data_IF_394633430588
#
_entry.id   IF_394633430588
#
_cell.length_a   1.000
_cell.length_b   1.000
_cell.length_c   1.000
_cell.angle_alpha   90.00
_cell.angle_beta   90.00
_cell.angle_gamma   90.00
#
_symmetry.space_group_name_H-M   'P 1'
#
loop_
_entity.id
_entity.type
_entity.pdbx_description
1 polymer ?
#
# COMPACT_ATOMS: atom_id res chain seq x y z
N UNK A 1 -28.67 36.11 23.85
CA UNK A 1 -28.26 36.23 22.20
C UNK A 1 -28.04 34.67 22.21
N UNK A 2 -29.19 34.12 21.45
CA UNK A 2 -29.15 32.69 20.99
C UNK A 2 -28.27 32.53 19.80
N UNK A 3 -27.30 31.62 19.66
CA UNK A 3 -26.19 31.33 18.73
C UNK A 3 -26.88 30.48 17.70
N UNK A 4 -27.15 30.98 16.32
CA UNK A 4 -27.66 30.31 14.92
C UNK A 4 -26.50 28.86 14.72
N UNK A 5 -27.23 27.95 14.87
CA UNK A 5 -26.81 26.71 14.22
C UNK A 5 -27.09 27.09 12.88
N UNK A 6 -25.42 27.00 12.03
CA UNK A 6 -25.42 26.73 11.00
C UNK A 6 -26.08 25.54 10.56
N UNK A 7 -26.82 25.50 9.39
CA UNK A 7 -27.65 23.88 8.86
C UNK A 7 -26.39 24.01 7.20
N UNK A 8 -25.47 22.35 7.94
CA UNK A 8 -24.93 22.49 6.86
C UNK A 8 -26.04 21.60 5.78
N UNK A 9 -25.96 21.80 4.60
CA UNK A 9 -27.16 21.70 3.58
C UNK A 9 -26.04 19.99 2.67
N UNK A 10 -26.48 19.05 2.97
CA UNK A 10 -25.62 17.83 1.93
C UNK A 10 -26.32 18.27 0.61
N UNK A 11 -25.17 18.66 0.15
CA UNK A 11 -25.31 18.89 -1.55
C UNK A 11 -24.77 17.43 -2.15
N UNK A 12 -25.71 16.55 -2.18
CA UNK A 12 -25.59 14.86 -2.94
C UNK A 12 -25.17 15.87 -4.39
N UNK A 13 -24.03 15.30 -4.97
CA UNK A 13 -24.12 15.39 -6.44
C UNK A 13 -23.25 13.84 -6.52
N UNK A 14 -23.65 12.91 -7.13
CA UNK A 14 -23.26 12.28 -7.72
C UNK A 14 -22.46 12.78 -9.22
N UNK A 15 -21.22 13.47 -9.02
CA UNK A 15 -20.85 13.44 -10.27
C UNK A 15 -20.27 12.94 -11.11
N UNK A 16 -20.58 13.17 -12.57
CA UNK A 16 -20.64 11.93 -13.37
C UNK A 16 -19.04 13.04 -14.15
N UNK A 17 -18.05 12.61 -13.46
CA UNK A 17 -16.91 13.15 -13.84
C UNK A 17 -16.06 12.19 -14.43
N UNK A 18 -15.24 12.22 -15.71
CA UNK A 18 -14.24 10.75 -15.97
C UNK A 18 -13.59 10.47 -14.32
N UNK A 19 -13.66 9.20 -14.47
CA UNK A 19 -12.84 8.34 -13.28
C UNK A 19 -11.39 8.86 -13.74
N UNK A 20 -10.62 9.08 -12.62
CA UNK A 20 -9.66 9.79 -12.37
C UNK A 20 -8.23 8.63 -12.83
N UNK A 21 -7.43 8.69 -13.81
CA UNK A 21 -6.35 7.85 -13.99
C UNK A 21 -7.04 6.62 -14.33
N UNK A 22 -8.41 6.25 -15.13
CA UNK A 22 -8.91 5.25 -16.04
C UNK A 22 -7.99 4.15 -16.67
N UNK A 23 -7.21 4.75 -17.42
CA UNK A 23 -6.25 4.15 -18.32
C UNK A 23 -4.98 3.67 -17.51
N UNK A 24 -5.09 4.45 -16.68
CA UNK A 24 -3.07 4.35 -16.06
C UNK A 24 -3.19 3.23 -14.35
N UNK A 25 -4.20 2.82 -14.15
CA UNK A 25 -4.55 2.35 -12.67
C UNK A 25 -4.91 0.79 -12.70
N UNK A 26 -4.62 0.13 -12.12
CA UNK A 26 -4.85 -1.70 -12.13
C UNK A 26 -5.67 -1.54 -10.72
N UNK A 27 -6.40 -2.28 -10.23
CA UNK A 27 -6.72 -2.48 -8.92
C UNK A 27 -6.50 -4.29 -9.04
N UNK A 28 -5.72 -4.45 -7.95
CA UNK A 28 -4.88 -5.77 -7.55
C UNK A 28 -5.77 -6.59 -6.15
N UNK A 29 -6.53 -7.90 -6.35
CA UNK A 29 -7.57 -7.96 -5.41
C UNK A 29 -6.68 -9.34 -5.42
N UNK A 30 -6.06 -9.72 -3.94
CA UNK A 30 -6.05 -11.41 -4.01
C UNK A 30 -7.48 -11.64 -3.15
N UNK A 31 -7.84 -12.98 -3.55
CA UNK A 31 -8.81 -13.70 -2.93
C UNK A 31 -8.84 -15.29 -2.60
N UNK A 32 -9.83 -15.64 -2.23
CA UNK A 32 -9.64 -17.13 -2.40
C UNK A 32 -11.24 -17.49 -2.43
N UNK A 33 -12.28 -16.76 -2.56
CA UNK A 33 -13.47 -17.52 -2.93
C UNK A 33 -14.37 -16.14 -3.57
N UNK A 34 -15.74 -16.44 -4.14
CA UNK A 34 -16.34 -15.38 -4.78
C UNK A 34 -15.98 -13.98 -4.82
N UNK A 35 -16.23 -12.85 -5.81
CA UNK A 35 -16.01 -11.79 -5.57
C UNK A 35 -17.22 -10.75 -5.40
N UNK A 36 -17.73 -11.64 -4.79
CA UNK A 36 -19.69 -10.44 -4.81
C UNK A 36 -19.58 -9.42 -4.09
N UNK A 37 -18.25 -9.46 -3.43
CA UNK A 37 -18.32 -7.55 -2.74
C UNK A 37 -17.86 -6.45 -3.81
N UNK A 38 -17.73 -7.45 -5.02
CA UNK A 38 -17.78 -5.45 -5.84
C UNK A 38 -18.55 -5.41 -6.03
N UNK A 39 -19.97 -5.94 -6.11
CA UNK A 39 -20.87 -5.16 -6.42
C UNK A 39 -21.36 -3.94 -5.64
N UNK A 40 -20.66 -3.96 -4.44
CA UNK A 40 -20.61 -3.04 -3.36
C UNK A 40 -19.91 -1.99 -3.69
N UNK A 41 -18.63 -2.44 -4.39
CA UNK A 41 -17.61 -1.85 -5.21
C UNK A 41 -17.96 -0.73 -6.58
N UNK A 42 -19.19 -1.28 -6.98
CA UNK A 42 -19.46 -1.31 -8.60
C UNK A 42 -19.10 0.16 -9.19
N UNK A 43 -19.74 1.10 -8.33
CA UNK A 43 -19.92 2.44 -8.80
C UNK A 43 -18.16 2.95 -9.17
N UNK A 44 -17.31 2.54 -8.40
CA UNK A 44 -16.11 2.95 -8.31
C UNK A 44 -15.36 2.22 -8.63
N UNK A 45 -15.26 1.38 -9.20
CA UNK A 45 -14.03 -0.16 -9.36
C UNK A 45 -14.30 -0.19 -10.91
N UNK A 46 -15.69 -0.26 -11.05
CA UNK A 46 -16.07 -0.85 -12.78
C UNK A 46 -15.33 -0.38 -14.05
N UNK A 47 -15.31 1.34 -13.38
CA UNK A 47 -14.21 1.83 -14.82
C UNK A 47 -12.71 1.01 -15.19
N UNK A 48 -12.65 0.72 -13.70
CA UNK A 48 -10.66 0.14 -13.51
C UNK A 48 -10.47 -0.94 -14.27
N UNK A 49 -9.40 -1.51 -14.67
CA UNK A 49 -9.36 -2.78 -14.75
C UNK A 49 -8.72 -3.82 -13.45
N UNK A 50 -9.28 -5.36 -13.16
CA UNK A 50 -9.01 -5.82 -11.84
C UNK A 50 -7.68 -6.57 -12.48
N UNK A 51 -6.87 -6.93 -11.48
CA UNK A 51 -5.91 -8.16 -11.37
C UNK A 51 -6.73 -8.85 -10.33
N UNK A 52 -7.12 -9.88 -10.61
CA UNK A 52 -7.22 -10.95 -9.52
C UNK A 52 -6.72 -12.24 -9.22
N UNK A 53 -5.93 -11.90 -7.78
CA UNK A 53 -4.96 -12.99 -8.19
C UNK A 53 -5.44 -14.32 -6.89
N UNK A 54 -5.91 -15.59 -7.83
CA UNK A 54 -6.37 -16.86 -6.53
C UNK A 54 -5.87 -17.26 -5.81
N UNK A 55 -5.77 -17.20 -4.80
CA UNK A 55 -5.07 -18.27 -3.60
C UNK A 55 -5.43 -19.51 -3.18
N UNK A 56 -5.12 -20.49 -3.07
CA UNK A 56 -5.14 -21.57 -2.40
C UNK A 56 -5.46 -22.66 -3.47
N UNK A 57 -6.32 -23.44 -3.77
CA UNK A 57 -6.40 -24.59 -4.61
C UNK A 57 -6.94 -23.84 -5.90
N UNK A 58 -6.02 -24.11 -7.05
CA UNK A 58 -6.20 -23.76 -8.10
C UNK A 58 -7.08 -24.50 -9.15
N UNK A 59 -7.62 -25.53 -8.54
CA UNK A 59 -9.26 -25.95 -9.39
C UNK A 59 -10.50 -25.80 -9.23
N UNK A 60 -10.46 -24.46 -7.61
CA UNK A 60 -11.61 -24.02 -7.15
C UNK A 60 -12.12 -22.72 -8.49
N UNK A 61 -13.00 -22.93 -9.16
CA UNK A 61 -13.37 -21.58 -9.93
C UNK A 61 -13.98 -20.69 -8.99
N UNK A 62 -13.69 -19.60 -9.03
CA UNK A 62 -13.51 -17.92 -8.51
C UNK A 62 -14.80 -17.46 -9.35
N UNK A 63 -15.74 -17.18 -9.32
CA UNK A 63 -16.59 -16.08 -9.68
C UNK A 63 -16.64 -14.81 -9.60
N UNK A 64 -16.54 -13.54 -10.64
CA UNK A 64 -16.69 -12.34 -10.56
C UNK A 64 -17.90 -12.03 -11.58
N UNK A 65 -18.53 -11.03 -10.61
CA UNK A 65 -19.58 -10.41 -10.82
C UNK A 65 -19.58 -9.83 -12.42
N UNK A 66 -20.44 -10.29 -13.33
CA UNK A 66 -20.68 -9.78 -14.64
C UNK A 66 -20.15 -7.79 -14.85
N UNK A 67 -19.79 -7.49 -16.08
CA UNK A 67 -19.78 -6.09 -16.43
C UNK A 67 -18.06 -5.77 -15.91
N UNK A 68 -17.16 -6.18 -15.42
CA UNK A 68 -16.02 -6.28 -14.82
C UNK A 68 -15.20 -6.47 -15.78
N UNK A 69 -14.07 -5.53 -16.49
CA UNK A 69 -12.86 -5.99 -17.04
C UNK A 69 -11.76 -6.57 -16.16
N UNK A 70 -11.05 -7.85 -16.30
CA UNK A 70 -10.68 -8.61 -15.47
C UNK A 70 -9.48 -9.29 -16.14
N UNK A 71 -8.34 -9.56 -15.33
CA UNK A 71 -7.52 -11.01 -15.56
C UNK A 71 -7.51 -12.05 -14.32
N UNK A 72 -7.66 -12.80 -14.40
CA UNK A 72 -7.48 -13.81 -13.08
C UNK A 72 -6.28 -14.98 -13.56
N UNK A 73 -5.59 -14.88 -12.46
CA UNK A 73 -4.20 -15.52 -12.23
C UNK A 73 -4.35 -16.54 -10.94
N UNK A 74 -3.88 -17.78 -11.22
CA UNK A 74 -4.13 -19.06 -9.82
C UNK A 74 -2.55 -19.55 -9.81
N UNK A 75 -2.48 -20.31 -8.76
CA UNK A 75 -0.98 -20.99 -8.36
C UNK A 75 -0.69 -21.94 -9.55
N UNK A 76 -1.08 -22.82 -10.61
CA UNK A 76 -0.53 -22.77 -11.73
C UNK A 76 -0.20 -21.65 -12.91
N UNK A 77 -0.75 -20.70 -13.09
CA UNK A 77 -0.44 -19.65 -13.72
C UNK A 77 1.09 -18.79 -13.53
N UNK A 78 0.94 -18.54 -12.09
CA UNK A 78 2.24 -18.19 -11.27
C UNK A 78 3.60 -19.00 -11.50
N UNK A 79 2.90 -20.61 -11.41
CA UNK A 79 3.95 -21.40 -11.80
C UNK A 79 4.96 -21.42 -13.28
N UNK A 80 3.92 -21.06 -14.06
CA UNK A 80 3.80 -21.27 -15.75
C UNK A 80 4.63 -19.74 -15.96
N UNK A 81 4.49 -18.74 -15.79
CA UNK A 81 4.92 -17.71 -15.80
C UNK A 81 6.42 -17.63 -15.08
N UNK A 82 6.50 -17.55 -13.82
CA UNK A 82 7.81 -17.17 -13.00
C UNK A 82 8.61 -18.67 -13.27
N UNK A 83 8.30 -19.64 -13.25
CA UNK A 83 8.84 -21.21 -13.22
C UNK A 83 9.50 -21.40 -11.84
N UNK A 84 10.74 -21.40 -11.42
CA UNK A 84 11.35 -21.57 -10.25
C UNK A 84 10.95 -20.36 -9.25
N UNK A 85 10.98 -19.44 -9.79
CA UNK A 85 11.14 -18.33 -8.93
C UNK A 85 9.67 -18.15 -8.33
N UNK A 86 8.69 -18.97 -9.06
CA UNK A 86 7.41 -18.44 -7.89
C UNK A 86 7.37 -18.96 -6.56
N UNK A 87 8.33 -19.38 -6.24
CA UNK A 87 8.81 -19.52 -5.04
C UNK A 87 8.81 -18.17 -3.81
N UNK A 88 8.82 -17.27 -4.94
CA UNK A 88 9.03 -15.77 -3.76
C UNK A 88 8.30 -15.30 -3.94
N UNK A 89 6.45 -15.61 -4.60
CA UNK A 89 5.03 -15.56 -4.37
C UNK A 89 4.71 -16.13 -3.29
N UNK A 90 3.76 -15.84 -2.28
CA UNK A 90 3.22 -16.38 -1.53
C UNK A 90 2.53 -17.15 -1.66
N UNK A 91 1.63 -18.15 -0.74
CA UNK A 91 0.71 -19.07 -0.96
C UNK A 91 0.08 -19.78 0.44
N UNK A 92 -1.20 -19.08 0.49
CA UNK A 92 -2.27 -19.60 1.27
C UNK A 92 -2.48 -17.66 2.78
N UNK A 93 -1.83 -16.87 2.08
CA UNK A 93 -2.42 -16.16 2.53
C UNK A 93 -2.25 -14.66 1.32
N UNK A 94 -2.84 -13.23 2.11
CA UNK A 94 -2.97 -12.30 0.77
C UNK A 94 -1.66 -11.80 0.14
N UNK A 95 -0.66 -11.81 0.44
CA UNK A 95 0.56 -11.51 -0.02
C UNK A 95 1.12 -12.30 -1.16
N UNK A 96 0.37 -13.03 -1.54
CA UNK A 96 -0.04 -13.74 -3.16
C UNK A 96 -0.13 -12.03 -4.33
N UNK A 97 -0.47 -11.55 -3.62
CA UNK A 97 -1.32 -10.04 -4.37
C UNK A 97 0.29 -9.28 -5.13
N UNK A 98 0.97 -9.68 -4.53
CA UNK A 98 2.48 -9.35 -5.19
C UNK A 98 3.03 -9.52 -5.95
N UNK A 99 2.06 -10.72 -7.15
CA UNK A 99 2.27 -11.14 -8.26
C UNK A 99 1.67 -10.20 -9.48
N UNK A 100 0.52 -10.09 -8.63
CA UNK A 100 -0.76 -8.77 -9.37
C UNK A 100 0.41 -7.04 -9.37
N UNK A 101 1.16 -7.26 -8.81
CA UNK A 101 1.70 -5.97 -8.70
C UNK A 101 3.19 -6.16 -9.93
N UNK A 102 3.42 -7.70 -10.24
CA UNK A 102 4.71 -7.54 -11.23
C UNK A 102 3.89 -7.81 -12.65
N UNK A 103 2.65 -8.58 -12.48
CA UNK A 103 2.05 -8.64 -13.79
C UNK A 103 1.77 -7.32 -14.89
N UNK A 104 1.33 -6.16 -13.52
CA UNK A 104 0.45 -4.67 -13.73
C UNK A 104 1.53 -4.19 -14.92
N UNK A 105 0.84 -3.67 -15.56
CA UNK A 105 1.39 -2.67 -17.06
C UNK A 105 1.09 -1.16 -16.67
N UNK A 106 -0.05 -0.97 -16.01
CA UNK A 106 -0.15 0.54 -15.46
C UNK A 106 0.51 1.17 -14.60
N UNK A 107 0.21 2.50 -14.42
CA UNK A 107 1.38 3.48 -14.47
C UNK A 107 1.30 3.08 -12.13
N UNK A 108 -0.16 2.69 -12.24
CA UNK A 108 -0.62 2.97 -11.13
C UNK A 108 -1.20 1.87 -10.39
N UNK A 109 -0.98 1.54 -9.11
CA UNK A 109 -1.88 0.12 -8.51
C UNK A 109 -2.48 0.61 -7.37
N UNK A 110 -3.51 0.29 -7.28
CA UNK A 110 -4.42 0.27 -6.23
C UNK A 110 -5.11 -1.14 -5.48
N UNK A 111 -4.93 -1.63 -4.52
CA UNK A 111 -4.88 -2.81 -4.31
C UNK A 111 -6.24 -3.03 -2.96
N UNK A 112 -7.04 -3.82 -2.40
CA UNK A 112 -7.86 -4.06 -1.82
C UNK A 112 -7.90 -5.96 -1.38
N UNK A 113 -8.66 -6.16 0.26
CA UNK A 113 -8.88 -7.20 0.38
C UNK A 113 -10.47 -7.29 -0.38
N UNK A 114 -10.70 -8.48 -0.23
CA UNK A 114 -11.81 -9.41 -0.74
C UNK A 114 -13.03 -9.23 0.50
N UNK A 115 -12.49 -8.96 1.99
CA UNK A 115 -13.63 -8.69 2.83
C UNK A 115 -13.40 -7.21 3.21
N UNK A 116 -12.86 -6.11 2.72
CA UNK A 116 -12.98 -4.77 2.89
C UNK A 116 -14.12 -3.77 2.02
N UNK A 117 -15.23 -3.71 2.95
CA UNK A 117 -16.49 -3.34 2.40
C UNK A 117 -16.44 -1.42 2.33
N UNK A 118 -17.60 -1.04 1.65
CA UNK A 118 -18.21 0.46 1.86
C UNK A 118 -18.52 1.07 3.23
N UNK A 119 -18.34 1.71 4.02
CA UNK A 119 -19.03 2.16 5.21
C UNK A 119 -20.51 1.87 5.49
N UNK A 120 -20.88 0.98 6.52
CA UNK A 120 -21.73 0.70 6.60
C UNK A 120 -23.37 1.86 7.05
N UNK A 121 -22.55 3.16 7.44
CA UNK A 121 -23.55 4.09 7.64
C UNK A 121 -23.73 5.23 6.76
N UNK A 122 -23.91 4.48 5.02
CA UNK A 122 -24.61 5.33 4.20
C UNK A 122 -23.88 5.78 3.50
N UNK A 123 -22.56 6.76 3.81
CA UNK A 123 -21.97 7.74 3.34
C UNK A 123 -20.96 6.88 2.28
N UNK A 124 -21.58 7.33 0.90
CA UNK A 124 -20.33 6.81 -0.41
C UNK A 124 -19.18 7.86 0.03
N UNK A 125 -18.18 6.93 0.13
CA UNK A 125 -16.64 7.30 0.44
C UNK A 125 -15.83 6.31 -0.95
N UNK A 126 -15.54 7.44 -1.72
CA UNK A 126 -14.60 6.59 -3.05
C UNK A 126 -13.42 6.54 -2.47
N UNK A 127 -12.98 5.80 -1.76
CA UNK A 127 -11.74 5.60 -1.50
C UNK A 127 -10.76 5.23 -2.23
N UNK A 128 -10.97 5.25 -3.39
CA UNK A 128 -9.88 4.98 -4.79
C UNK A 128 -9.55 6.33 -4.86
N UNK A 129 -10.55 7.30 -5.23
CA UNK A 129 -10.66 8.64 -5.74
C UNK A 129 -9.30 9.55 -4.21
N UNK A 130 -9.69 9.27 -3.21
CA UNK A 130 -8.97 9.76 -1.78
C UNK A 130 -7.39 9.16 -2.25
N UNK A 131 -7.12 7.72 -2.17
CA UNK A 131 -5.65 7.16 -2.80
C UNK A 131 -5.01 8.62 -3.99
N UNK A 132 -5.67 8.21 -5.08
CA UNK A 132 -5.57 9.02 -6.29
C UNK A 132 -5.07 10.14 -6.15
N UNK A 133 -5.80 10.97 -5.31
CA UNK A 133 -5.72 12.40 -4.55
C UNK A 133 -4.18 12.41 -3.62
N UNK A 134 -3.99 11.51 -3.07
CA UNK A 134 -3.02 11.48 -2.30
C UNK A 134 -2.12 11.23 -3.06
N UNK A 135 -1.68 10.39 -4.44
CA UNK A 135 -0.68 10.01 -5.05
C UNK A 135 -0.38 11.25 -5.79
N UNK A 136 -1.28 11.89 -6.52
CA UNK A 136 -1.34 13.08 -7.65
C UNK A 136 -0.98 14.54 -6.53
N UNK A 137 -0.70 14.35 -5.32
CA UNK A 137 -0.29 15.39 -4.70
C UNK A 137 1.13 15.27 -3.39
N UNK A 138 1.97 16.07 -3.60
CA UNK A 138 3.48 15.60 -2.96
C UNK A 138 3.23 15.25 -1.44
N UNK A 139 4.50 15.33 -0.63
CA UNK A 139 4.30 15.05 0.57
C UNK A 139 4.93 15.88 0.92
N UNK A 140 4.59 15.63 2.31
CA UNK A 140 5.99 16.41 3.43
C UNK A 140 6.97 15.38 4.39
N UNK A 141 8.09 14.33 3.76
CA UNK A 141 8.65 13.61 4.93
C UNK A 141 9.40 14.26 5.86
N UNK A 142 10.03 15.16 5.96
CA UNK A 142 10.89 16.06 6.80
C UNK A 142 10.52 16.38 8.28
N UNK A 143 9.37 17.15 7.95
CA UNK A 143 8.62 17.93 8.80
C UNK A 143 7.34 17.43 9.14
N UNK A 144 6.82 17.35 10.85
CA UNK A 144 5.78 17.02 11.17
C UNK A 144 4.62 18.26 10.85
N UNK A 145 3.45 18.30 10.04
CA UNK A 145 2.82 19.55 9.63
C UNK A 145 1.46 19.68 11.12
N UNK A 146 1.05 20.12 11.52
CA UNK A 146 0.00 20.09 12.65
C UNK A 146 -0.99 20.38 12.29
N UNK A 147 -1.28 21.09 10.85
CA UNK A 147 -2.78 21.37 10.04
C UNK A 147 -2.26 19.89 9.29
N UNK A 148 -3.52 19.70 8.77
CA UNK A 148 -3.12 18.02 8.22
C UNK A 148 -3.71 18.59 6.74
N UNK A 149 -2.56 17.73 5.97
CA UNK A 149 -2.31 17.69 4.26
C UNK A 149 -2.39 19.18 4.05
N UNK A 150 -1.01 19.57 3.71
CA UNK A 150 -0.96 21.51 3.17
C UNK A 150 -1.61 21.54 1.50
N UNK A 151 -1.52 20.04 1.22
CA UNK A 151 -1.66 20.46 -0.41
C UNK A 151 -3.44 19.88 -0.69
N UNK A 152 -4.23 19.92 0.12
CA UNK A 152 -5.83 20.39 0.04
C UNK A 152 -6.56 21.21 -0.05
N UNK A 153 -7.38 21.47 -1.02
CA UNK A 153 -7.81 22.91 -1.03
C UNK A 153 -8.38 23.62 0.28
N UNK A 154 -8.23 24.64 0.20
CA UNK A 154 -8.40 25.28 1.72
C UNK A 154 -7.52 25.36 2.40
N UNK A 155 -6.32 24.82 2.12
CA UNK A 155 -5.50 24.07 3.90
C UNK A 155 -3.69 25.00 2.73
N UNK A 156 -3.01 26.02 3.85
CA UNK A 156 -2.19 26.33 3.64
C UNK A 156 -1.03 25.64 4.86
N UNK A 157 0.52 25.69 4.56
CA UNK A 157 1.88 25.28 5.55
C UNK A 157 1.89 26.44 6.20
N UNK A 158 1.82 25.76 7.97
CA UNK A 158 1.96 26.52 9.06
C UNK A 158 3.25 27.11 9.22
N UNK A 159 2.83 28.36 10.63
CA UNK A 159 3.81 29.57 10.35
C UNK A 159 5.30 28.55 11.00
N UNK A 160 6.49 28.74 10.60
CA UNK A 160 7.41 28.40 10.40
C UNK A 160 8.10 27.52 9.57
N UNK A 161 7.11 26.64 9.17
CA UNK A 161 7.65 25.58 7.68
C UNK A 161 8.40 26.02 6.61
N UNK A 162 10.00 25.84 6.46
CA UNK A 162 10.79 26.14 5.63
C UNK A 162 10.14 26.54 3.98
N UNK A 163 9.87 27.72 3.67
CA UNK A 163 9.81 28.09 2.16
C UNK A 163 10.26 26.37 1.02
N UNK A 164 11.53 26.09 1.50
CA UNK A 164 12.56 26.03 0.37
C UNK A 164 12.26 24.36 0.48
N UNK A 165 11.29 24.15 1.26
CA UNK A 165 10.51 22.65 1.33
C UNK A 165 8.97 22.50 0.98
N UNK A 166 8.45 23.39 0.11
CA UNK A 166 7.29 23.98 0.09
C UNK A 166 6.81 22.90 -0.89
N UNK A 167 8.00 22.77 -1.81
CA UNK A 167 7.28 22.12 -2.67
C UNK A 167 7.28 20.53 -2.91
N UNK A 168 7.68 20.02 -1.64
CA UNK A 168 7.37 18.89 -1.08
C UNK A 168 8.39 17.46 -1.90
N UNK A 169 7.71 15.93 -1.82
CA UNK A 169 8.55 15.15 -2.14
C UNK A 169 7.34 14.56 -3.15
N UNK A 170 7.41 13.94 -4.66
CA UNK A 170 6.66 13.35 -5.37
C UNK A 170 6.07 11.90 -4.20
N UNK A 171 5.33 11.48 -4.31
CA UNK A 171 4.59 10.59 -3.53
C UNK A 171 4.26 9.48 -4.51
N UNK A 172 4.80 8.17 -4.15
CA UNK A 172 5.04 6.93 -4.04
C UNK A 172 3.73 6.11 -3.84
N UNK A 173 3.56 6.32 -2.38
CA UNK A 173 2.73 5.23 -2.00
C UNK A 173 1.38 6.09 -1.07
N UNK A 174 0.54 5.59 -1.37
CA UNK A 174 -0.71 5.72 -0.24
C UNK A 174 -1.14 4.52 0.43
N UNK A 175 -1.28 4.91 1.45
CA UNK A 175 -1.77 3.47 2.63
C UNK A 175 -2.96 4.31 3.44
N UNK A 176 -3.83 3.10 2.85
CA UNK A 176 -5.11 3.04 3.61
C UNK A 176 -5.45 2.29 5.11
N UNK A 177 -6.61 2.50 6.20
CA UNK A 177 -7.07 2.21 7.01
C UNK A 177 -8.09 1.69 7.38
N UNK A 178 -8.10 0.65 8.29
CA UNK A 178 -9.80 0.14 8.48
C UNK A 178 -10.44 1.47 9.95
N UNK A 179 -11.92 1.20 9.05
CA UNK A 179 -12.19 2.23 10.19
C UNK A 179 -12.34 1.65 11.41
N UNK A 180 -12.74 0.64 10.96
CA UNK A 180 -13.41 -0.50 12.54
C UNK A 180 -12.78 -1.61 13.30
N UNK A 181 -11.09 -1.67 12.79
CA UNK A 181 -10.48 -2.71 13.29
C UNK A 181 -9.05 -2.20 13.14
N UNK A 182 -8.97 -1.49 14.53
CA UNK A 182 -6.53 -1.15 14.57
C UNK A 182 -6.46 -2.37 13.70
N UNK A 183 -4.89 -2.18 13.12
CA UNK A 183 -3.99 -2.82 13.05
C UNK A 183 -2.86 -3.12 14.32
N UNK A 184 -3.79 -3.79 15.49
CA UNK A 184 -3.05 -4.32 16.61
C UNK A 184 -2.04 -5.89 16.40
N UNK A 185 -0.96 -6.21 17.24
CA UNK A 185 -0.78 -7.28 17.20
C UNK A 185 -1.63 -8.18 18.27
N UNK A 186 -1.72 -9.43 17.95
CA UNK A 186 -2.58 -10.39 18.47
C UNK A 186 -3.04 -10.38 20.01
N UNK A 187 -1.91 -9.88 20.78
CA UNK A 187 -2.03 -9.67 22.20
C UNK A 187 -2.76 -8.47 22.65
N UNK A 188 -2.46 -7.38 22.13
CA UNK A 188 -3.09 -5.91 22.11
C UNK A 188 -4.58 -6.00 21.34
N UNK A 189 -4.73 -6.44 20.26
CA UNK A 189 -5.88 -6.28 19.57
C UNK A 189 -6.98 -7.66 21.01
N UNK A 190 -6.85 -8.63 22.00
CA UNK A 190 -7.71 -9.54 22.62
C UNK A 190 -7.73 -8.42 24.06
N UNK A 191 -6.79 -7.63 24.27
CA UNK A 191 -7.26 -6.67 25.71
C UNK A 191 -7.63 -5.21 25.15
N UNK A 192 -7.94 -5.25 23.51
CA UNK A 192 -8.80 -3.84 23.19
C UNK A 192 -9.36 -3.88 22.28
N UNK A 193 -10.39 -4.70 22.38
CA UNK A 193 -11.30 -5.50 21.48
C UNK A 193 -12.49 -4.15 20.91
N UNK A 194 -12.73 -2.82 21.53
CA UNK A 194 -13.48 -1.93 21.49
C UNK A 194 -12.88 -0.49 20.09
N UNK A 195 -11.20 -0.76 20.55
CA UNK A 195 -10.77 0.28 20.09
C UNK A 195 -10.63 0.67 18.20
N UNK A 196 -10.60 2.07 18.34
CA UNK A 196 -10.55 2.45 17.01
C UNK A 196 -9.66 3.35 16.45
N UNK A 197 -9.39 2.88 15.22
CA UNK A 197 -7.91 3.56 14.30
C UNK A 197 -8.36 5.54 15.37
N UNK A 198 -7.30 6.02 15.59
CA UNK A 198 -7.21 7.74 15.59
C UNK A 198 -5.87 8.46 15.66
N UNK A 199 -4.45 7.09 15.33
CA UNK A 199 -3.40 8.11 14.69
C UNK A 199 -2.61 6.64 14.21
N UNK A 200 -1.96 7.42 13.20
CA UNK A 200 -1.15 7.11 12.08
C UNK A 200 0.43 7.09 12.33
N UNK A 201 1.34 6.00 12.50
CA UNK A 201 2.61 6.15 11.99
C UNK A 201 3.59 5.13 10.93
N UNK A 202 3.91 5.44 10.06
CA UNK A 202 4.51 4.73 8.44
C UNK A 202 6.56 4.92 8.40
N UNK A 203 7.03 3.96 8.49
CA UNK A 203 8.28 3.90 7.81
C UNK A 203 8.45 3.14 6.74
N UNK A 204 9.52 3.74 5.79
CA UNK A 204 9.65 3.55 4.50
C UNK A 204 10.97 3.94 4.36
N UNK A 205 12.28 3.31 4.27
CA UNK A 205 13.71 3.10 4.66
C UNK A 205 13.63 3.36 2.69
N UNK A 206 13.35 2.91 2.04
CA UNK A 206 13.81 3.51 0.63
C UNK A 206 13.04 4.51 0.40
N UNK A 207 11.93 4.63 0.57
CA UNK A 207 11.49 6.21 0.49
C UNK A 207 12.23 7.07 0.95
N UNK A 208 12.91 7.18 2.17
CA UNK A 208 13.26 8.25 2.77
C UNK A 208 14.62 8.51 1.94
N UNK A 209 15.56 7.48 1.86
CA UNK A 209 16.92 7.40 1.09
C UNK A 209 16.61 8.27 -0.34
N UNK A 210 15.45 7.57 -1.23
CA UNK A 210 15.01 8.08 -2.57
C UNK A 210 14.37 9.64 -2.54
N UNK A 211 13.90 10.09 -0.78
CA UNK A 211 13.46 10.97 -1.23
C UNK A 211 11.68 11.49 -1.43
N UNK A 212 11.06 10.17 -1.36
CA UNK A 212 10.11 9.75 -2.01
C UNK A 212 9.04 9.74 -0.60
N UNK A 213 7.73 10.37 -1.23
CA UNK A 213 6.60 10.72 -0.03
C UNK A 213 5.80 9.70 -0.10
N UNK A 214 5.54 9.35 1.21
CA UNK A 214 4.42 8.23 1.73
C UNK A 214 3.10 9.22 2.59
N UNK A 215 2.11 8.96 1.75
CA UNK A 215 0.78 9.48 2.66
C UNK A 215 -0.29 8.67 3.38
N UNK A 216 -0.38 8.48 4.65
CA UNK A 216 -1.68 7.42 4.94
C UNK A 216 -2.74 8.44 4.87
N UNK A 217 -3.86 8.01 4.18
CA UNK A 217 -4.98 8.27 4.11
C UNK A 217 -6.13 8.41 5.17
N UNK A 218 -7.23 8.65 5.51
CA UNK A 218 -7.73 8.84 6.67
C UNK A 218 -9.06 7.71 6.30
N UNK A 219 -9.37 6.72 7.77
CA UNK A 219 -9.65 6.06 7.56
C UNK A 219 -11.07 5.49 6.86
N UNK A 220 -11.35 4.84 5.62
CA UNK A 220 -12.24 5.12 4.77
C UNK A 220 -12.74 3.43 4.75
N UNK A 221 -12.47 2.45 4.70
CA UNK A 221 -12.54 1.14 4.72
C UNK A 221 -13.21 0.14 5.47
N UNK A 222 -14.52 -0.34 5.89
CA UNK A 222 -15.35 -1.21 6.47
C UNK A 222 -14.69 -2.77 6.76
N UNK A 223 -13.95 -3.38 7.59
CA UNK A 223 -13.30 -4.37 7.42
C UNK A 223 -14.25 -5.26 8.01
N UNK A 224 -14.57 -6.48 7.35
CA UNK A 224 -15.99 -7.31 8.06
C UNK A 224 -15.12 -8.68 8.72
N UNK A 225 -13.98 -8.78 9.15
CA UNK A 225 -13.56 -9.71 9.73
C UNK A 225 -12.59 -9.35 10.60
N UNK A 226 -12.47 -9.86 11.94
CA UNK A 226 -11.03 -9.56 12.78
C UNK A 226 -10.75 -11.56 12.64
N UNK A 227 -9.71 -11.64 12.42
CA UNK A 227 -9.28 -12.69 12.15
C UNK A 227 -9.37 -13.50 13.29
N UNK A 228 -8.79 -14.75 14.17
CA UNK A 228 -9.00 -15.59 15.03
C UNK A 228 -7.62 -15.15 15.97
N UNK A 229 -7.77 -14.01 16.96
CA UNK A 229 -6.18 -13.77 17.62
C UNK A 229 -5.69 -14.61 18.34
N UNK A 230 -6.11 -15.79 18.78
CA UNK A 230 -5.42 -17.21 19.34
C UNK A 230 -4.70 -17.72 18.14
N UNK A 231 -5.40 -17.92 16.80
CA UNK A 231 -4.85 -18.47 15.73
C UNK A 231 -3.53 -17.28 14.88
N UNK A 232 -4.00 -16.09 14.96
CA UNK A 232 -2.90 -15.09 14.93
C UNK A 232 -1.70 -15.02 16.32
N UNK A 233 -2.11 -15.48 17.07
CA UNK A 233 -1.12 -15.27 18.00
C UNK A 233 0.00 -16.54 17.55
N UNK A 234 -0.71 -17.78 17.93
CA UNK A 234 0.11 -18.45 17.43
C UNK A 234 1.44 -18.40 15.88
N UNK A 235 0.65 -17.92 14.96
CA UNK A 235 1.56 -17.47 13.71
C UNK A 235 2.70 -16.45 14.08
N UNK A 236 2.41 -15.56 15.02
CA UNK A 236 2.87 -13.95 15.07
C UNK A 236 3.79 -14.23 16.30
N UNK A 237 3.75 -14.67 17.37
CA UNK A 237 4.22 -14.88 18.48
C UNK A 237 6.31 -14.75 18.24
N UNK A 238 6.83 -15.45 17.71
CA UNK A 238 8.33 -15.05 16.90
C UNK A 238 8.03 -13.62 16.81
N UNK A 239 7.20 -13.15 15.84
CA UNK A 239 7.11 -11.75 15.71
C UNK A 239 7.41 -10.85 16.54
N UNK A 240 6.36 -11.08 17.78
CA UNK A 240 6.68 -10.82 19.07
C UNK A 240 8.08 -10.17 19.25
N UNK A 241 8.48 -11.30 19.58
CA UNK A 241 10.28 -10.88 20.17
C UNK A 241 11.27 -10.38 18.76
N UNK A 242 10.56 -10.89 17.40
CA UNK A 242 11.40 -10.19 16.39
C UNK A 242 11.28 -8.75 16.43
N UNK A 243 10.29 -8.04 16.68
CA UNK A 243 10.16 -6.79 16.44
C UNK A 243 11.20 -5.80 17.16
N UNK A 244 11.67 -6.35 18.65
CA UNK A 244 12.39 -5.80 19.26
C UNK A 244 13.79 -5.78 18.49
N UNK A 245 14.22 -6.45 17.77
CA UNK A 245 15.48 -6.63 17.11
C UNK A 245 15.12 -5.58 15.36
N UNK A 246 13.90 -5.98 15.04
CA UNK A 246 13.37 -5.74 13.68
C UNK A 246 13.90 -4.36 13.40
N UNK A 247 12.80 -3.39 14.98
CA UNK A 247 12.50 -1.81 14.43
C UNK A 247 13.94 -1.16 14.54
N UNK A 248 14.53 -1.51 15.85
CA UNK A 248 16.34 -0.82 16.17
C UNK A 248 16.77 -0.75 14.42
N UNK A 249 16.88 -2.48 13.83
CA UNK A 249 17.31 -2.23 12.60
C UNK A 249 16.95 -1.68 11.46
N UNK A 250 15.73 -1.41 11.35
CA UNK A 250 15.22 -0.65 10.21
C UNK A 250 15.75 0.87 10.17
N UNK A 251 15.36 1.19 11.40
CA UNK A 251 15.98 2.97 12.05
C UNK A 251 17.16 3.15 12.09
N UNK A 252 17.53 1.63 11.88
CA UNK A 252 19.62 1.96 11.97
C UNK A 252 19.62 1.74 10.31
N UNK A 253 18.95 1.55 9.53
CA UNK A 253 19.51 1.32 7.98
C UNK A 253 19.73 2.32 7.19
N UNK A 254 21.33 2.52 6.66
CA UNK A 254 21.84 3.27 6.16
C UNK A 254 22.20 2.72 4.77
N UNK A 255 21.68 3.23 3.50
CA UNK A 255 21.97 2.92 2.23
C UNK A 255 22.87 3.85 1.83
N UNK A 256 23.80 2.94 0.99
CA UNK A 256 24.93 3.43 0.02
C UNK A 256 24.13 4.54 -1.00
N UNK A 257 25.16 5.73 -1.16
CA UNK A 257 24.58 7.34 -1.85
C UNK A 257 24.43 6.52 -3.26
N UNK A 258 24.89 5.61 -3.68
CA UNK A 258 25.03 5.06 -5.34
C UNK A 258 23.64 4.43 -5.25
N UNK A 259 23.01 4.06 -4.37
CA UNK A 259 21.52 3.43 -4.25
C UNK A 259 20.61 4.38 -4.64
N UNK A 260 20.67 4.62 -5.78
CA UNK A 260 20.24 5.57 -6.44
C UNK A 260 18.47 5.11 -7.15
N UNK A 261 18.14 3.94 -7.59
CA UNK A 261 17.05 2.86 -7.78
C UNK A 261 16.56 2.60 -6.71
N UNK A 262 15.71 2.33 -6.81
CA UNK A 262 14.23 1.11 -5.65
C UNK A 262 15.13 -0.59 -6.06
N UNK A 263 15.75 -0.53 -7.26
CA UNK A 263 16.30 -2.08 -7.67
C UNK A 263 17.75 -2.42 -6.70
N UNK A 264 18.51 -1.46 -6.67
CA UNK A 264 20.01 -0.69 -5.90
C UNK A 264 19.77 -0.95 -4.44
N UNK A 265 18.37 -0.09 -4.23
CA UNK A 265 17.93 -0.50 -2.77
C UNK A 265 17.78 -1.22 -2.32
N UNK A 266 16.72 -1.84 -2.50
CA UNK A 266 16.12 -3.80 -2.42
C UNK A 266 17.30 -4.63 -2.18
N UNK A 267 18.21 -4.39 -3.25
CA UNK A 267 19.24 -5.26 -3.33
C UNK A 267 20.40 -5.44 -1.80
N UNK A 268 20.67 -3.67 -1.74
CA UNK A 268 21.21 -3.45 -0.72
C UNK A 268 20.89 -3.95 0.35
N UNK A 269 19.53 -3.87 0.91
CA UNK A 269 18.38 -4.00 1.69
C UNK A 269 18.28 -5.47 2.45
N UNK A 270 18.67 -6.48 0.97
CA UNK A 270 18.29 -7.95 1.28
C UNK A 270 19.67 -8.28 1.82
N UNK A 271 21.08 -7.68 1.34
CA UNK A 271 22.29 -7.73 2.32
C UNK A 271 22.31 -7.81 3.75
N UNK A 272 21.88 -6.80 4.12
CA UNK A 272 21.74 -6.41 5.50
C UNK A 272 20.56 -6.60 6.22
N UNK A 273 19.73 -7.13 5.65
CA UNK A 273 18.51 -8.24 6.16
C UNK A 273 19.46 -9.86 6.60
N UNK A 274 20.08 -10.25 5.46
CA UNK A 274 20.59 -11.31 5.54
C UNK A 274 21.66 -11.38 7.08
N UNK A 275 22.69 -10.68 7.02
CA UNK A 275 24.03 -10.41 7.51
C UNK A 275 23.18 -10.08 9.01
N UNK A 276 22.42 -9.19 9.33
CA UNK A 276 22.43 -8.61 10.70
C UNK A 276 20.53 -9.63 11.25
N UNK A 277 19.82 -9.74 10.71
CA UNK A 277 18.56 -10.37 10.68
C UNK A 277 19.09 -12.21 10.85
N UNK A 278 19.54 -12.47 9.78
CA UNK A 278 19.87 -13.93 9.87
C UNK A 278 20.35 -14.62 11.19
N UNK A 279 21.07 -14.04 11.92
CA UNK A 279 21.13 -14.48 13.13
C UNK A 279 20.47 -14.56 14.09
N UNK A 280 18.85 -13.87 13.61
CA UNK A 280 17.83 -13.90 14.82
C UNK A 280 17.28 -15.19 14.29
N UNK A 281 16.83 -15.43 13.09
CA UNK A 281 16.15 -16.88 12.59
C UNK A 281 16.66 -16.71 11.26
N UNK A 282 16.53 -18.53 10.63
CA UNK A 282 17.17 -18.85 9.23
C UNK A 282 15.97 -18.21 8.20
N UNK A 283 14.48 -17.94 9.03
CA UNK A 283 13.36 -17.17 8.29
C UNK A 283 14.25 -16.16 7.56
N UNK A 284 15.08 -15.18 8.24
CA UNK A 284 15.24 -14.23 7.29
C UNK A 284 16.22 -13.96 6.10
N UNK A 285 17.41 -14.91 6.55
CA UNK A 285 18.21 -15.92 5.50
C UNK A 285 17.56 -16.12 3.98
N UNK A 286 16.68 -16.77 4.51
CA UNK A 286 15.09 -17.35 3.13
C UNK A 286 14.81 -15.98 2.35
N UNK A 287 14.27 -15.08 3.62
CA UNK A 287 13.66 -13.99 2.92
C UNK A 287 14.59 -12.81 2.19
N UNK A 288 15.68 -12.66 2.82
CA UNK A 288 16.86 -12.31 1.94
C UNK A 288 17.00 -12.71 0.46
N UNK A 289 17.26 -14.23 0.40
CA UNK A 289 16.94 -15.03 -0.85
C UNK A 289 15.66 -14.76 -1.71
N UNK A 290 14.32 -14.81 -1.31
CA UNK A 290 13.17 -14.23 -1.47
C UNK A 290 12.82 -12.74 -1.92
N UNK A 291 13.99 -12.00 -1.31
CA UNK A 291 14.37 -10.33 -1.88
C UNK A 291 14.94 -10.34 -3.08
N UNK A 292 16.14 -10.96 -3.27
CA UNK A 292 16.81 -11.21 -4.72
C UNK A 292 16.05 -11.83 -5.60
N UNK A 293 15.29 -13.20 -5.18
CA UNK A 293 14.59 -13.85 -6.82
C UNK A 293 13.72 -12.60 -6.86
N UNK A 294 12.83 -11.82 -6.18
CA UNK A 294 11.62 -11.41 -6.22
C UNK A 294 12.26 -9.93 -7.61
N UNK A 295 13.45 -9.31 -7.15
CA UNK A 295 13.81 -8.42 -8.39
C UNK A 295 14.10 -9.20 -9.18
N UNK A 296 14.79 -10.35 -9.22
CA UNK A 296 14.95 -11.15 -10.67
C UNK A 296 14.10 -11.45 -11.61
N UNK A 297 13.03 -11.74 -11.16
CA UNK A 297 11.22 -11.83 -11.48
C UNK A 297 10.71 -10.56 -12.07
N UNK A 298 11.15 -9.58 -11.74
CA UNK A 298 10.53 -8.02 -11.76
C UNK A 298 11.08 -8.26 -12.57
N UNK A 299 12.47 -8.35 -13.14
CA UNK A 299 12.88 -7.51 -14.52
C UNK A 299 13.16 -8.52 -15.21
N UNK A 300 12.62 -9.32 -15.59
CA UNK A 300 12.62 -10.65 -16.56
C UNK A 300 11.38 -10.37 -16.86
N UNK A 301 10.18 -9.95 -16.04
CA UNK A 301 8.85 -9.61 -16.21
C UNK A 301 8.64 -8.45 -17.04
N UNK A 302 9.61 -7.21 -16.78
CA UNK A 302 9.12 -5.85 -17.08
C UNK A 302 10.62 -5.56 -17.01
N UNK A 303 11.24 -5.91 -18.58
CA UNK A 303 12.34 -5.22 -19.06
C UNK A 303 12.48 -3.79 -18.89
N UNK A 304 13.16 -3.19 -18.55
CA UNK A 304 13.59 -1.89 -18.81
C UNK A 304 13.69 -1.38 -20.18
N UNK A 305 12.43 -0.34 -20.71
CA UNK A 305 12.79 -0.01 -22.04
C UNK A 305 13.99 1.21 -21.65
N UNK A 306 14.46 2.11 -22.43
CA UNK A 306 15.16 2.82 -22.33
C UNK A 306 14.48 3.68 -20.83
N UNK A 307 14.98 4.59 -19.80
CA UNK A 307 14.40 4.47 -18.82
C UNK A 307 13.33 5.48 -18.55
N UNK A 308 12.65 5.42 -18.16
CA UNK A 308 11.67 6.79 -17.57
C UNK A 308 12.09 6.96 -16.36
N UNK A 309 13.42 7.73 -16.38
CA UNK A 309 14.19 8.58 -15.23
C UNK A 309 13.19 9.42 -14.68
N UNK A 310 12.80 8.60 -13.19
CA UNK A 310 12.38 9.30 -12.41
C UNK A 310 13.37 10.40 -12.11
N UNK A 311 13.39 12.33 -13.09
CA UNK A 311 14.20 13.02 -12.47
C UNK A 311 14.06 13.60 -11.40
N UNK A 312 14.64 13.37 -10.17
CA UNK A 312 15.23 14.16 -9.37
C UNK A 312 15.81 15.15 -9.69
N UNK A 313 15.07 16.76 -10.05
CA UNK A 313 15.50 18.05 -10.29
C UNK A 313 16.13 18.10 -8.70
N UNK A 314 18.01 18.06 -8.44
CA UNK A 314 18.33 18.37 -7.89
C UNK A 314 18.65 20.06 -8.09
N UNK A 315 18.06 21.19 -7.23
CA UNK A 315 17.89 22.16 -6.95
C UNK A 315 19.22 22.43 -6.99
N UNK A 316 20.17 22.91 -8.09
CA UNK A 316 21.77 23.78 -8.21
C UNK A 316 21.16 24.80 -6.95
N UNK A 317 21.79 25.17 -6.26
CA UNK A 317 22.06 26.08 -5.50
C UNK A 317 23.09 27.29 -6.58
N UNK A 318 22.75 27.46 -7.12
CA UNK A 318 23.60 28.97 -8.00
C UNK A 318 23.11 30.56 -6.57
N UNK A 319 24.37 30.22 -6.10
CA UNK A 319 23.85 32.14 -5.38
C UNK A 319 24.53 33.18 -6.24
N UNK A 320 23.83 33.83 -6.37
CA UNK A 320 24.46 35.23 -6.33
C UNK A 320 23.46 36.07 -5.21
#
# INVERSE_FOLDING_TARGET
MRAAAGKESPSSSAVGGTPLLKDELDIVIPTIRNLDFLEMWRPFFQPYHLIVVQDGDPSKTIRVPEGFDYELYNRNDIKRILGPKAACISFKDSACRCFGYMVSRKKYIYTIDDDCFVNPSGKEINAVEQHISNLLTPSTPYFFNTLYDPYREGTDFVRGYPFSLREGTPTVVSHGLWLNIPDYDAPTQLVKPRERNARYQTLCVICDHLRLGVKTGLPYIWHSKASNPFVNLKKEYKGIFWQEELIPFFQAVVLPKDCTTVHKCYIELSKQVRERLGKIDPYFTKLADAMVTWIEAWDELNPSGPAAEVVVVNGSSNGK
#
